data_IF_805874027334
#
_entry.id   IF_805874027334
#
_cell.length_a   1.000
_cell.length_b   1.000
_cell.length_c   1.000
_cell.angle_alpha   90.00
_cell.angle_beta   90.00
_cell.angle_gamma   90.00
#
_symmetry.space_group_name_H-M   'P 1'
#
loop_
_entity.id
_entity.type
_entity.pdbx_description
1 polymer ?
#
# COMPACT_ATOMS: atom_id res chain seq x y z
N UNK A 1 -18.65 -1.16 11.81
CA UNK A 1 -17.26 -0.90 12.50
C UNK A 1 -16.50 -2.04 11.47
N UNK A 2 -15.14 -2.33 11.51
CA UNK A 2 -14.28 -1.14 11.61
C UNK A 2 -13.07 -1.22 10.78
N UNK A 3 -12.84 -2.57 9.76
CA UNK A 3 -11.69 -3.35 9.49
C UNK A 3 -11.22 -2.64 8.51
N UNK A 4 -11.69 -1.56 7.32
CA UNK A 4 -10.53 -0.45 6.79
C UNK A 4 -10.01 -0.17 7.05
N UNK A 5 -9.88 0.49 8.58
CA UNK A 5 -9.27 1.48 9.08
C UNK A 5 -7.78 1.25 9.61
N UNK A 6 -7.98 -0.27 9.69
CA UNK A 6 -6.71 -1.09 10.33
C UNK A 6 -5.28 -0.83 9.30
N UNK A 7 -5.59 -1.04 7.28
CA UNK A 7 -5.02 -0.51 6.71
C UNK A 7 -4.33 0.48 6.49
N UNK A 8 -5.10 2.02 6.47
CA UNK A 8 -4.93 3.44 6.56
C UNK A 8 -4.21 3.41 7.61
N UNK A 9 -4.09 3.15 9.00
CA UNK A 9 -3.59 3.13 10.08
C UNK A 9 -2.01 2.62 9.86
N UNK A 10 -1.87 1.44 9.03
CA UNK A 10 -0.54 0.98 8.86
C UNK A 10 0.27 1.77 7.86
N UNK A 11 -0.55 2.23 6.85
CA UNK A 11 0.03 3.35 6.01
C UNK A 11 1.00 4.20 6.94
N UNK A 12 0.06 4.55 7.56
CA UNK A 12 0.31 6.59 8.00
C UNK A 12 1.40 6.22 9.23
N UNK A 13 1.11 5.19 9.74
CA UNK A 13 2.57 4.69 10.86
C UNK A 13 3.70 4.57 9.92
N UNK A 14 3.36 3.71 8.86
CA UNK A 14 4.72 3.65 8.53
C UNK A 14 5.34 4.70 7.73
N UNK A 15 4.82 5.34 6.89
CA UNK A 15 5.16 6.46 6.06
C UNK A 15 5.69 7.72 7.58
N UNK A 16 4.84 7.87 8.43
CA UNK A 16 5.49 8.57 9.69
C UNK A 16 6.80 7.96 10.49
N UNK A 17 7.43 6.65 10.33
CA UNK A 17 8.60 6.46 10.48
C UNK A 17 9.65 6.68 9.54
N UNK A 18 8.69 6.40 8.51
CA UNK A 18 10.27 7.03 7.29
C UNK A 18 10.18 8.45 7.59
N UNK A 19 9.83 9.55 7.68
CA UNK A 19 9.65 10.63 8.19
C UNK A 19 10.24 10.87 9.31
N UNK A 20 10.09 10.07 10.54
CA UNK A 20 11.11 9.99 11.59
C UNK A 20 12.95 9.93 10.67
N UNK A 21 12.97 8.89 10.42
CA UNK A 21 14.09 8.63 10.00
C UNK A 21 14.58 9.67 8.99
N UNK A 22 14.06 10.06 8.25
CA UNK A 22 14.57 11.64 7.47
C UNK A 22 15.34 12.44 8.29
N UNK A 23 14.28 12.63 9.11
CA UNK A 23 14.83 13.43 9.95
C UNK A 23 16.19 13.37 10.84
N UNK A 24 15.79 12.38 11.59
CA UNK A 24 17.53 11.73 12.40
C UNK A 24 18.40 11.45 11.79
N UNK A 25 18.39 11.37 10.25
CA UNK A 25 19.60 11.32 9.25
C UNK A 25 19.93 12.98 9.06
N UNK A 26 19.15 13.62 9.15
CA UNK A 26 19.21 15.07 9.07
C UNK A 26 20.01 15.89 10.53
N UNK A 27 19.85 15.39 11.96
CA UNK A 27 19.77 15.20 12.78
C UNK A 27 21.74 15.03 13.37
N UNK A 28 21.80 14.35 12.89
CA UNK A 28 22.72 13.21 13.49
C UNK A 28 23.78 13.02 12.45
N UNK A 29 25.07 13.85 11.93
CA UNK A 29 25.88 13.43 11.54
C UNK A 29 26.99 12.85 12.09
N UNK A 30 26.96 11.98 12.48
CA UNK A 30 27.43 11.14 13.36
C UNK A 30 27.68 9.36 13.09
N UNK A 31 26.55 9.03 13.32
CA UNK A 31 26.22 7.33 13.01
C UNK A 31 25.50 6.74 12.36
N UNK A 32 25.79 7.07 11.00
CA UNK A 32 24.83 6.71 9.72
C UNK A 32 24.74 5.18 9.82
N UNK A 33 25.87 4.45 10.45
CA UNK A 33 25.69 2.51 10.23
C UNK A 33 24.94 2.15 10.91
N UNK A 34 23.90 2.74 11.76
CA UNK A 34 22.53 2.54 12.25
C UNK A 34 21.07 2.45 11.77
N UNK A 35 21.37 4.25 10.85
CA UNK A 35 20.32 4.35 10.13
C UNK A 35 20.06 3.75 9.38
N UNK A 36 21.01 3.13 8.43
CA UNK A 36 21.05 2.36 7.62
C UNK A 36 20.17 1.56 7.24
N UNK A 37 20.24 0.08 7.87
CA UNK A 37 20.08 -1.16 8.29
C UNK A 37 18.52 -0.71 8.69
N UNK A 38 18.18 0.50 9.64
CA UNK A 38 16.97 0.95 10.29
C UNK A 38 15.96 0.87 9.29
N UNK A 39 16.48 2.03 8.64
CA UNK A 39 15.83 2.28 7.06
C UNK A 39 15.49 1.22 6.35
N UNK A 40 16.20 0.78 6.01
CA UNK A 40 16.11 -0.58 4.93
C UNK A 40 15.29 -1.76 5.54
N UNK A 41 15.06 -1.89 6.73
CA UNK A 41 14.27 -2.48 7.42
C UNK A 41 13.00 -2.39 7.46
N UNK A 42 12.33 -1.10 7.38
CA UNK A 42 11.15 -0.20 7.16
C UNK A 42 10.86 -0.17 5.77
N UNK A 43 11.69 0.44 4.68
CA UNK A 43 11.31 0.54 3.17
C UNK A 43 11.09 -1.33 2.88
N UNK A 44 11.60 -2.24 3.50
CA UNK A 44 11.03 -3.81 3.56
C UNK A 44 9.55 -3.72 3.52
N UNK A 45 9.81 -3.13 4.51
CA UNK A 45 8.41 -3.93 5.43
C UNK A 45 7.29 -3.06 4.36
N UNK A 46 7.42 -2.08 3.81
CA UNK A 46 6.58 -0.67 3.55
C UNK A 46 6.62 -1.57 1.73
N UNK A 47 7.30 -1.54 1.13
CA UNK A 47 7.42 -2.59 -0.51
C UNK A 47 6.35 -3.44 -0.47
N UNK A 48 6.64 -4.47 0.64
CA UNK A 48 5.64 -5.75 0.33
C UNK A 48 4.29 -4.93 0.70
N UNK A 49 3.99 -4.38 1.79
CA UNK A 49 2.18 -3.57 1.89
C UNK A 49 1.87 -3.20 0.84
N UNK A 50 2.93 -2.36 0.09
CA UNK A 50 2.62 -1.50 -0.93
C UNK A 50 1.95 -2.34 -2.35
N UNK A 51 2.91 -3.82 -2.12
CA UNK A 51 2.65 -4.39 -3.48
C UNK A 51 1.49 -4.98 -3.53
N UNK A 52 0.99 -4.97 -1.87
CA UNK A 52 -0.31 -5.81 -1.52
C UNK A 52 -1.47 -4.70 -1.77
N UNK A 53 -1.53 -3.58 -1.70
CA UNK A 53 -2.36 -1.87 -2.13
C UNK A 53 -2.61 -2.20 -3.14
N UNK A 54 -1.39 -2.32 -4.25
CA UNK A 54 -1.23 -1.49 -5.12
C UNK A 54 -1.65 -3.25 -6.08
N UNK A 55 -2.46 -4.94 -5.90
CA UNK A 55 -2.70 -5.72 -6.20
C UNK A 55 -4.05 -5.57 -6.00
N UNK A 56 -4.29 -5.36 -4.58
CA UNK A 56 -6.19 -4.70 -4.36
C UNK A 56 -6.57 -3.83 -5.06
N UNK A 57 -5.62 -2.48 -5.81
CA UNK A 57 -6.05 -1.61 -6.60
C UNK A 57 -6.38 -1.72 -7.79
N UNK A 58 -5.49 -3.19 -8.24
CA UNK A 58 -6.01 -3.61 -9.72
C UNK A 58 -6.72 -4.15 -9.75
N UNK A 59 -7.00 -5.20 -8.86
CA UNK A 59 -8.59 -6.25 -8.60
C UNK A 59 -9.69 -5.14 -8.70
N UNK A 60 -9.63 -4.39 -8.10
CA UNK A 60 -10.92 -3.40 -7.90
C UNK A 60 -11.59 -2.33 -9.30
N UNK A 61 -10.02 -2.28 -10.10
CA UNK A 61 -9.68 -1.76 -11.06
C UNK A 61 -10.27 -2.29 -12.62
N UNK A 62 -9.65 -3.82 -12.62
CA UNK A 62 -10.12 -4.60 -13.34
C UNK A 62 -11.49 -5.44 -13.39
N UNK A 63 -11.99 -5.16 -11.85
CA UNK A 63 -13.42 -5.52 -12.04
C UNK A 63 -14.71 -4.49 -12.59
N UNK A 64 -14.08 -3.19 -13.16
CA UNK A 64 -14.72 -2.29 -13.68
C UNK A 64 -15.10 -2.77 -15.40
N UNK A 65 -14.90 -3.79 -15.76
CA UNK A 65 -14.86 -4.13 -16.79
C UNK A 65 -15.51 -5.49 -17.67
N UNK A 66 -17.00 -5.68 -16.59
CA UNK A 66 -17.91 -6.80 -16.92
C UNK A 66 -18.41 -5.78 -18.64
N UNK A 67 -18.09 -6.74 -19.49
CA UNK A 67 -19.19 -6.67 -21.04
C UNK A 67 -20.32 -6.75 -19.91
N UNK A 68 -21.23 -5.99 -19.89
CA UNK A 68 -22.54 -6.06 -19.78
C UNK A 68 -23.04 -6.77 -21.13
N UNK A 69 -22.86 -8.18 -21.52
CA UNK A 69 -23.77 -8.34 -22.85
C UNK A 69 -25.18 -8.62 -22.25
N UNK A 70 -25.82 -7.70 -23.58
CA UNK A 70 -27.35 -7.81 -23.31
C UNK A 70 -27.54 -9.28 -23.48
N UNK A 71 -28.57 -9.53 -22.48
CA UNK A 71 -29.52 -10.76 -22.05
C UNK A 71 -29.95 -11.42 -23.93
N UNK A 72 -29.40 -12.41 -24.14
CA UNK A 72 -29.40 -12.49 -25.31
C UNK A 72 -31.37 -12.76 -25.40
N UNK A 73 -32.11 -12.23 -25.99
CA UNK A 73 -33.75 -12.82 -25.93
C UNK A 73 -33.95 -14.18 -26.72
N UNK A 74 -34.17 -15.10 -25.58
CA UNK A 74 -34.37 -15.99 -25.67
C UNK A 74 -35.81 -16.13 -25.33
N UNK A 75 -36.61 -15.98 -26.26
CA UNK A 75 -38.46 -15.95 -26.31
C UNK A 75 -38.36 -15.90 -27.99
N UNK A 76 -38.28 -16.93 -29.00
CA UNK A 76 -39.26 -17.14 -30.30
C UNK A 76 -40.71 -17.26 -29.69
N UNK A 77 -41.71 -16.76 -29.42
CA UNK A 77 -43.04 -16.65 -29.05
C UNK A 77 -43.84 -15.97 -29.91
#
# INVERSE_FOLDING_TARGET
MTLKSFRRIFIAIAGFTVLLIGIVMIFLPGPSILVIPAGLGILATEFVWAKVLLNKMKEKIFRKKKPQMPETPKEIQ
#
